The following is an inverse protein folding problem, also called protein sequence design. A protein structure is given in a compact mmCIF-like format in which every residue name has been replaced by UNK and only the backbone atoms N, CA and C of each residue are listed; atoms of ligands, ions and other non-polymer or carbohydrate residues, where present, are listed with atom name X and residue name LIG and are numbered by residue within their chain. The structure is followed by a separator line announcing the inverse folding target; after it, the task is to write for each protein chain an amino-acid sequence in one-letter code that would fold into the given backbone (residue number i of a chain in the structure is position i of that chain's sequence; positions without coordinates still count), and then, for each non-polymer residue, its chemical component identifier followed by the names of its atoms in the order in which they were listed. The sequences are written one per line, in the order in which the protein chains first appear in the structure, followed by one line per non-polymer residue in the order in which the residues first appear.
data_IF_641742249338
#
_entry.id   IF_641742249338
#
_cell.length_a   1.000
_cell.length_b   1.000
_cell.length_c   1.000
_cell.angle_alpha   90.00
_cell.angle_beta   90.00
_cell.angle_gamma   90.00
#
_symmetry.space_group_name_H-M   'P 1'
#
loop_
_entity.id
_entity.type
_entity.pdbx_description
1 polymer ?
#
# COMPACT_ATOMS: atom_id res chain seq x y z
N UNK A 1 -32.90 3.60 3.91
CA UNK A 1 -32.61 3.84 2.40
C UNK A 1 -32.58 2.13 1.98
N UNK A 2 -33.40 1.81 0.98
CA UNK A 2 -33.69 0.49 0.34
C UNK A 2 -32.60 0.72 -0.66
N UNK A 3 -31.84 -0.38 -0.50
CA UNK A 3 -30.75 -0.29 -1.71
C UNK A 3 -31.72 -0.89 -2.68
N UNK A 4 -31.76 -0.32 -4.04
CA UNK A 4 -32.06 -0.93 -5.10
C UNK A 4 -31.50 -1.81 -5.94
N UNK A 5 -32.00 -3.36 -6.38
CA UNK A 5 -30.91 -4.11 -6.90
C UNK A 5 -30.36 -4.30 -8.23
N UNK A 6 -29.66 -3.07 -7.82
CA UNK A 6 -28.51 -3.46 -8.76
C UNK A 6 -27.84 -4.25 -8.63
N UNK A 7 -27.13 -5.37 -9.01
CA UNK A 7 -26.34 -6.33 -9.21
C UNK A 7 -25.23 -5.86 -8.33
N UNK A 8 -24.72 -6.20 -6.91
CA UNK A 8 -23.63 -5.75 -5.88
C UNK A 8 -22.57 -5.72 -6.57
N UNK A 9 -21.66 -4.98 -7.18
CA UNK A 9 -19.97 -4.92 -7.76
C UNK A 9 -19.90 -5.15 -6.66
N UNK A 10 -18.73 -6.29 -5.84
CA UNK A 10 -17.52 -6.16 -5.12
C UNK A 10 -15.83 -5.55 -6.00
N UNK A 11 -15.89 -4.86 -4.87
CA UNK A 11 -14.76 -4.12 -5.15
C UNK A 11 -13.56 -5.11 -5.32
N UNK A 12 -12.58 -4.74 -6.10
CA UNK A 12 -11.25 -6.22 -6.16
C UNK A 12 -10.47 -5.31 -5.07
N UNK A 13 -9.79 -5.54 -3.88
CA UNK A 13 -8.73 -4.93 -3.21
C UNK A 13 -7.58 -5.30 -3.81
N UNK A 14 -6.93 -4.00 -4.36
CA UNK A 14 -5.31 -3.76 -5.01
C UNK A 14 -4.64 -3.70 -4.22
N UNK A 15 -3.58 -4.59 -4.24
CA UNK A 15 -2.68 -4.24 -3.33
C UNK A 15 -1.40 -3.87 -3.84
N UNK A 16 -0.23 -3.30 -2.81
CA UNK A 16 1.09 -2.86 -3.51
C UNK A 16 2.03 -3.94 -3.57
N UNK A 17 2.73 -3.84 -4.64
CA UNK A 17 4.09 -4.96 -4.95
C UNK A 17 5.14 -4.11 -5.31
N UNK A 18 5.89 -3.84 -4.05
CA UNK A 18 7.46 -3.01 -4.49
C UNK A 18 8.32 -4.28 -4.84
N UNK A 19 8.25 -5.43 -4.36
CA UNK A 19 9.27 -6.51 -5.53
C UNK A 19 8.43 -7.96 -5.06
N UNK A 20 9.72 -8.78 -5.21
CA UNK A 20 8.75 -10.28 -5.58
C UNK A 20 8.35 -10.90 -3.92
N UNK A 21 8.82 -10.52 -3.20
CA UNK A 21 8.25 -10.99 -1.82
C UNK A 21 7.18 -10.11 -1.73
N UNK A 22 6.83 -8.56 -1.97
CA UNK A 22 5.63 -8.71 -1.50
C UNK A 22 4.37 -8.86 -2.56
N UNK A 23 4.77 -9.05 -3.58
CA UNK A 23 3.41 -9.80 -4.90
C UNK A 23 3.37 -10.79 -4.33
N UNK A 24 4.06 -11.85 -3.34
CA UNK A 24 4.24 -13.36 -3.04
C UNK A 24 3.24 -13.38 -1.90
N UNK A 25 3.29 -11.82 -0.88
CA UNK A 25 2.43 -11.63 0.17
C UNK A 25 1.02 -11.25 -0.08
N UNK A 26 1.07 -9.95 -0.89
CA UNK A 26 0.22 -9.88 -1.50
C UNK A 26 -1.46 -10.92 -1.97
N UNK A 27 -0.80 -12.02 -2.31
CA UNK A 27 -1.19 -12.89 -3.25
C UNK A 27 -1.66 -14.01 -2.28
N UNK A 28 -0.80 -14.20 -1.37
CA UNK A 28 -1.55 -15.47 -0.23
C UNK A 28 -2.37 -14.29 0.52
N UNK A 29 -2.26 -13.18 0.98
CA UNK A 29 -3.18 -12.49 2.13
C UNK A 29 -4.56 -11.99 1.49
N UNK A 30 -4.48 -12.44 0.23
CA UNK A 30 -5.53 -12.30 -0.79
C UNK A 30 -6.14 -10.85 -1.10
N UNK A 31 -5.13 -9.96 -2.45
CA UNK A 31 -5.58 -9.13 -2.95
C UNK A 31 -5.98 -10.03 -3.94
N UNK A 32 -6.94 -9.06 -4.62
CA UNK A 32 -7.53 -9.84 -6.27
C UNK A 32 -6.63 -8.94 -7.40
N UNK A 33 -5.66 -7.92 -7.41
CA UNK A 33 -4.91 -7.34 -8.13
C UNK A 33 -3.52 -6.82 -7.12
N UNK A 34 -2.99 -6.45 -7.95
CA UNK A 34 -1.42 -5.66 -7.46
C UNK A 34 -0.74 -4.69 -8.59
N UNK A 35 -0.70 -3.83 -7.94
CA UNK A 35 0.26 -2.50 -8.89
C UNK A 35 1.72 -2.61 -8.23
N UNK A 36 2.27 -3.18 -9.22
CA UNK A 36 3.76 -3.03 -9.40
C UNK A 36 4.50 -1.92 -10.32
N UNK A 37 5.78 -1.90 -10.29
CA UNK A 37 6.42 -0.80 -11.48
C UNK A 37 7.85 -1.48 -11.62
N UNK A 38 8.49 -1.38 -12.68
CA UNK A 38 9.44 -1.34 -13.11
C UNK A 38 10.96 -0.50 -12.64
N UNK A 39 11.87 -1.17 -12.68
CA UNK A 39 13.70 -0.24 -11.82
C UNK A 39 13.45 1.18 -13.39
N UNK A 40 13.66 2.22 -13.28
CA UNK A 40 13.76 3.63 -13.91
C UNK A 40 12.98 4.40 -13.04
N UNK A 41 12.81 5.66 -14.63
CA UNK A 41 11.79 6.66 -14.26
C UNK A 41 10.64 6.67 -14.65
N UNK A 42 9.93 5.48 -15.29
CA UNK A 42 8.66 5.33 -15.14
C UNK A 42 7.25 5.15 -14.50
N UNK A 43 7.54 5.59 -12.99
CA UNK A 43 6.80 5.06 -11.91
C UNK A 43 7.02 5.89 -10.74
N UNK A 44 6.21 6.80 -9.91
CA UNK A 44 6.62 7.55 -9.12
C UNK A 44 7.14 6.96 -7.51
N UNK A 45 7.30 5.18 -7.43
CA UNK A 45 7.80 5.31 -6.12
C UNK A 45 9.38 4.55 -6.86
N UNK A 46 10.05 5.46 -8.07
CA UNK A 46 11.63 4.87 -8.60
C UNK A 46 12.25 4.21 -7.51
N UNK A 47 12.53 4.81 -6.15
CA UNK A 47 13.25 4.76 -5.53
C UNK A 47 12.69 3.10 -4.90
N UNK A 48 11.78 2.82 -4.88
CA UNK A 48 11.40 1.12 -4.73
C UNK A 48 12.41 0.11 -5.50
N UNK A 49 12.56 -0.93 -4.66
CA UNK A 49 13.22 -2.22 -5.54
C UNK A 49 12.57 -2.25 -6.95
N UNK A 50 11.51 -2.25 -7.18
CA UNK A 50 10.61 -2.63 -8.51
C UNK A 50 11.29 -3.79 -8.90
N UNK A 51 10.13 -4.49 -10.26
CA UNK A 51 10.87 -5.15 -10.97
C UNK A 51 11.64 -4.75 -11.88
N UNK A 52 12.85 -5.54 -12.85
CA UNK A 52 13.88 -5.54 -13.65
C UNK A 52 12.47 -5.62 -14.89
N UNK A 53 12.78 -5.43 -15.90
CA UNK A 53 11.78 -6.08 -17.09
C UNK A 53 11.68 -7.32 -17.75
N UNK A 54 12.88 -7.87 -17.06
CA UNK A 54 13.02 -9.18 -17.19
C UNK A 54 12.46 -9.96 -16.60
N UNK A 55 11.98 -9.10 -15.42
CA UNK A 55 11.18 -9.91 -14.28
C UNK A 55 10.23 -9.96 -14.26
N UNK A 56 8.99 -9.30 -15.48
CA UNK A 56 7.87 -8.56 -15.34
C UNK A 56 7.07 -9.65 -15.99
N UNK A 57 7.29 -10.62 -16.66
CA UNK A 57 6.56 -12.10 -17.31
C UNK A 57 6.63 -12.85 -16.13
N UNK A 58 7.62 -13.32 -15.34
CA UNK A 58 7.72 -14.12 -14.37
C UNK A 58 6.92 -14.05 -13.28
N UNK A 59 7.00 -12.50 -12.53
CA UNK A 59 5.85 -11.95 -11.91
C UNK A 59 4.44 -11.45 -12.07
N UNK A 60 4.23 -11.58 -13.62
CA UNK A 60 2.78 -11.78 -14.21
C UNK A 60 2.35 -13.10 -13.83
N UNK A 61 3.35 -14.00 -14.28
CA UNK A 61 2.63 -15.53 -14.43
C UNK A 61 2.48 -15.98 -13.02
N UNK A 62 3.42 -15.54 -12.16
CA UNK A 62 3.03 -15.69 -10.57
C UNK A 62 1.84 -15.45 -9.74
N UNK A 63 1.54 -14.17 -10.10
CA UNK A 63 0.18 -13.36 -10.06
C UNK A 63 -1.12 -14.15 -10.25
N UNK A 64 -1.02 -14.43 -11.92
CA UNK A 64 -1.96 -14.89 -12.53
C UNK A 64 -1.92 -16.37 -11.94
N UNK A 65 -1.36 -17.46 -11.94
CA UNK A 65 -1.34 -18.81 -11.06
C UNK A 65 -2.10 -18.58 -9.86
N UNK A 66 -1.91 -17.00 -8.93
CA UNK A 66 -2.58 -17.17 -7.73
C UNK A 66 -3.87 -16.70 -8.35
N UNK A 67 -4.59 -16.43 -9.23
CA UNK A 67 -5.59 -15.86 -9.73
C UNK A 67 -5.73 -14.10 -9.39
N UNK A 68 -4.74 -13.38 -9.45
CA UNK A 68 -4.17 -12.17 -9.21
C UNK A 68 -3.93 -11.57 -10.27
N UNK A 69 -4.83 -10.34 -10.54
CA UNK A 69 -4.23 -9.49 -11.40
C UNK A 69 -3.18 -8.53 -11.33
N UNK A 70 -2.74 -8.15 -12.38
CA UNK A 70 -1.42 -7.19 -12.52
C UNK A 70 -1.61 -6.01 -13.10
N UNK A 71 -1.14 -5.00 -12.35
CA UNK A 71 -1.57 -3.50 -13.14
C UNK A 71 -0.02 -2.90 -12.97
N UNK A 72 0.38 -2.00 -14.44
CA UNK A 72 1.76 -1.58 -14.19
C UNK A 72 1.67 -0.07 -14.25
N UNK A 73 2.53 0.47 -13.65
CA UNK A 73 2.50 1.87 -13.01
C UNK A 73 3.15 2.49 -13.97
N UNK A 74 2.69 3.40 -15.16
CA UNK A 74 3.64 4.28 -15.59
C UNK A 74 3.21 5.78 -15.47
N UNK A 75 3.15 6.11 -13.94
CA UNK A 75 2.06 7.62 -13.80
C UNK A 75 2.98 8.38 -13.54
N UNK A 76 4.63 8.90 -13.92
CA UNK A 76 5.26 9.69 -13.80
C UNK A 76 4.82 10.88 -14.77
N UNK A 77 4.95 12.24 -15.06
CA UNK A 77 5.19 12.83 -16.20
C UNK A 77 6.53 13.16 -16.38
N UNK A 78 6.42 12.28 -17.48
CA UNK A 78 8.29 12.60 -18.27
C UNK A 78 8.11 13.59 -19.37
N UNK A 79 8.87 13.87 -19.38
CA UNK A 79 9.69 15.14 -20.35
C UNK A 79 10.34 14.13 -21.21
N UNK A 80 10.81 14.87 -22.76
CA UNK A 80 10.79 14.21 -24.06
C UNK A 80 12.00 13.38 -24.00
N UNK A 81 12.96 13.00 -23.05
CA UNK A 81 14.12 12.31 -23.02
C UNK A 81 13.93 10.60 -21.89
N UNK A 82 12.81 11.43 -21.35
CA UNK A 82 12.52 10.29 -20.95
C UNK A 82 11.38 9.35 -21.32
N UNK A 83 10.71 10.20 -21.99
CA UNK A 83 9.58 8.99 -22.76
C UNK A 83 10.05 7.74 -23.62
N UNK A 84 11.30 7.99 -24.02
CA UNK A 84 11.87 7.37 -24.82
C UNK A 84 12.25 5.99 -24.49
N UNK A 85 12.17 5.98 -23.47
CA UNK A 85 12.27 4.56 -22.71
C UNK A 85 10.73 3.80 -22.62
N UNK A 86 9.70 4.50 -23.16
CA UNK A 86 8.36 4.07 -22.58
C UNK A 86 7.56 3.09 -23.66
N UNK A 87 8.84 2.80 -25.17
CA UNK A 87 7.87 2.24 -25.68
C UNK A 87 8.20 0.83 -25.49
N UNK A 88 9.51 0.44 -25.01
CA UNK A 88 9.76 -0.30 -24.68
C UNK A 88 8.94 -1.49 -23.67
N UNK A 89 8.87 -0.77 -22.48
CA UNK A 89 8.00 -0.55 -21.48
C UNK A 89 6.74 -0.87 -21.75
N UNK A 90 6.16 -0.70 -22.30
CA UNK A 90 4.98 -1.16 -23.24
C UNK A 90 4.82 -2.09 -23.84
N UNK A 91 5.22 -2.43 -24.94
CA UNK A 91 5.48 -3.51 -25.48
C UNK A 91 5.96 -4.84 -24.56
N UNK A 92 6.73 -4.51 -23.41
CA UNK A 92 7.17 -5.90 -22.91
C UNK A 92 6.28 -6.18 -21.92
N UNK A 93 5.55 -5.02 -21.10
CA UNK A 93 3.97 -5.30 -20.56
C UNK A 93 2.70 -5.60 -21.13
N UNK A 94 2.82 -5.52 -22.48
CA UNK A 94 2.14 -6.53 -23.73
C UNK A 94 2.35 -7.74 -23.54
N UNK A 95 3.94 -8.19 -24.09
CA UNK A 95 4.26 -9.16 -24.10
C UNK A 95 4.07 -10.46 -22.76
N UNK A 96 4.16 -10.05 -21.35
CA UNK A 96 4.06 -10.60 -20.03
C UNK A 96 2.99 -10.50 -19.81
N UNK A 97 1.78 -9.77 -20.31
CA UNK A 97 0.55 -10.37 -19.79
C UNK A 97 0.06 -9.16 -19.02
N UNK A 98 0.31 -8.33 -18.67
CA UNK A 98 -0.10 -7.24 -18.00
C UNK A 98 -1.73 -7.10 -17.99
N UNK A 99 -2.46 -7.13 -17.11
CA UNK A 99 -4.09 -6.95 -17.17
C UNK A 99 -4.17 -5.07 -17.44
N UNK A 100 -3.38 -4.53 -16.68
CA UNK A 100 -3.50 -2.88 -17.02
C UNK A 100 -2.44 -2.47 -17.00
N UNK A 101 -2.47 -0.83 -17.31
CA UNK A 101 -1.25 0.16 -17.20
C UNK A 101 -1.99 1.16 -16.30
N UNK A 102 -0.92 1.67 -15.36
CA UNK A 102 -1.67 3.00 -14.56
C UNK A 102 -1.27 4.24 -15.42
N UNK A 103 -1.55 5.07 -15.89
CA UNK A 103 -0.83 6.16 -16.42
C UNK A 103 -1.62 7.69 -16.21
N UNK A 104 -0.65 8.50 -15.93
CA UNK A 104 -0.66 10.40 -15.51
C UNK A 104 -1.09 11.09 -16.59
N UNK A 105 -0.27 10.65 -17.57
CA UNK A 105 0.56 11.73 -18.97
C UNK A 105 -0.04 11.91 -20.13
N UNK A 106 -1.00 12.80 -20.34
CA UNK A 106 -1.39 12.37 -22.06
C UNK A 106 -0.52 11.26 -23.13
N UNK A 107 0.62 11.79 -23.07
CA UNK A 107 1.71 11.46 -24.02
C UNK A 107 1.96 10.29 -23.51
N UNK A 108 2.19 9.48 -22.81
CA UNK A 108 1.94 8.05 -22.25
C UNK A 108 0.64 7.51 -22.23
N UNK A 109 -0.21 7.99 -22.70
CA UNK A 109 -1.86 7.66 -22.89
C UNK A 109 -1.90 7.46 -24.25
N UNK A 110 -1.45 8.26 -24.96
CA UNK A 110 -1.60 8.26 -26.75
C UNK A 110 -0.28 7.24 -27.24
N UNK A 111 0.72 6.88 -26.68
CA UNK A 111 1.87 5.86 -26.60
C UNK A 111 1.18 4.35 -26.29
N UNK A 112 0.49 4.39 -25.53
CA UNK A 112 -0.27 3.41 -24.85
C UNK A 112 -1.72 2.81 -25.65
N UNK A 113 -2.31 3.86 -26.64
CA UNK A 113 -3.18 3.82 -27.58
C UNK A 113 -2.35 3.50 -28.81
N UNK A 114 -1.34 3.53 -29.22
CA UNK A 114 -0.63 3.24 -30.52
C UNK A 114 -0.15 2.19 -30.56
N UNK A 115 0.66 1.54 -28.98
CA UNK A 115 1.64 0.43 -29.21
C UNK A 115 0.73 -1.09 -28.77
N UNK A 116 0.35 -0.36 -27.88
CA UNK A 116 -0.74 -1.94 -27.09
C UNK A 116 -2.02 -1.41 -27.32
N UNK A 117 -3.03 -1.33 -28.47
CA UNK A 117 -4.28 -0.32 -28.47
C UNK A 117 -5.52 -1.06 -27.43
N UNK A 118 -5.20 -2.76 -27.05
CA UNK A 118 -6.48 -3.60 -26.46
C UNK A 118 -5.73 -3.50 -24.82
N UNK A 119 -4.99 -2.54 -24.79
CA UNK A 119 -4.13 -2.70 -23.01
C UNK A 119 -5.10 -1.60 -22.23
N UNK A 120 -5.69 -2.22 -21.55
CA UNK A 120 -6.67 -1.68 -20.64
C UNK A 120 -5.64 -0.52 -20.47
N UNK A 121 -6.12 0.52 -19.55
CA UNK A 121 -5.92 1.91 -19.24
C UNK A 121 -6.55 2.35 -17.47
N UNK A 122 -5.95 2.32 -16.37
CA UNK A 122 -6.11 3.00 -15.19
C UNK A 122 -5.89 4.22 -15.52
N UNK A 123 -6.40 5.43 -14.86
CA UNK A 123 -5.86 6.83 -14.62
C UNK A 123 -5.01 6.86 -13.13
N UNK A 124 -4.12 7.00 -13.46
CA UNK A 124 -4.04 7.26 -11.81
C UNK A 124 -4.42 9.22 -11.42
N UNK A 125 -4.46 8.67 -10.01
CA UNK A 125 -4.92 9.52 -9.35
C UNK A 125 -4.02 10.85 -9.38
N UNK A 126 -2.69 11.26 -9.89
CA UNK A 126 -2.06 12.28 -10.05
C UNK A 126 -2.58 12.76 -11.35
N UNK A 127 -3.58 12.49 -11.88
CA UNK A 127 -4.17 13.22 -12.78
C UNK A 127 -5.12 14.25 -12.19
N UNK A 128 -5.18 14.36 -11.05
CA UNK A 128 -6.53 15.07 -10.06
C UNK A 128 -7.64 15.15 -10.35
N UNK A 129 -8.37 13.40 -10.54
CA UNK A 129 -9.48 13.63 -11.63
C UNK A 129 -10.48 13.82 -9.91
N UNK A 130 -11.31 15.28 -10.37
CA UNK A 130 -12.32 15.36 -8.80
C UNK A 130 -13.83 15.51 -9.11
N UNK A 131 -14.12 15.22 -10.95
CA UNK A 131 -15.00 15.44 -10.89
C UNK A 131 -16.15 14.56 -12.42
N UNK A 132 -17.28 14.37 -12.59
CA UNK A 132 -17.65 13.71 -13.69
C UNK A 132 -17.18 13.94 -14.73
N UNK A 133 -17.27 15.16 -15.05
CA UNK A 133 -17.03 15.79 -16.42
C UNK A 133 -15.37 15.61 -16.82
N UNK A 134 -14.88 15.67 -15.91
CA UNK A 134 -13.41 15.27 -16.08
C UNK A 134 -13.29 13.27 -16.26
N UNK A 135 -13.95 12.66 -15.15
CA UNK A 135 -13.83 11.22 -15.59
C UNK A 135 -14.58 10.89 -16.71
N UNK A 136 -15.78 11.02 -17.79
CA UNK A 136 -16.26 10.87 -18.59
C UNK A 136 -15.63 11.67 -20.44
N UNK A 137 -14.81 12.81 -19.44
CA UNK A 137 -13.47 12.75 -20.35
C UNK A 137 -12.83 11.85 -20.68
N UNK A 138 -11.78 11.75 -19.62
CA UNK A 138 -11.09 10.62 -20.07
C UNK A 138 -11.18 9.16 -20.66
N UNK A 139 -12.63 8.75 -20.39
CA UNK A 139 -13.50 7.64 -20.65
C UNK A 139 -13.09 8.07 -22.69
N UNK A 140 -13.43 9.11 -22.93
CA UNK A 140 -13.77 8.96 -24.24
C UNK A 140 -12.54 8.89 -24.40
N UNK A 141 -11.05 9.26 -24.43
CA UNK A 141 -9.84 9.10 -24.30
C UNK A 141 -9.48 7.58 -24.35
N UNK A 142 -10.06 6.75 -23.82
CA UNK A 142 -9.98 5.24 -23.35
C UNK A 142 -9.17 5.15 -22.66
N UNK A 143 -9.78 5.43 -21.33
CA UNK A 143 -9.31 5.19 -20.10
C UNK A 143 -10.20 4.32 -19.72
N UNK A 144 -10.22 3.12 -19.35
CA UNK A 144 -11.17 2.10 -18.58
C UNK A 144 -11.53 2.24 -17.66
N UNK A 145 -10.64 2.72 -16.12
CA UNK A 145 -10.69 3.08 -14.79
C UNK A 145 -10.18 4.46 -14.43
N UNK A 146 -10.75 4.98 -13.73
CA UNK A 146 -10.30 6.30 -12.91
C UNK A 146 -10.33 6.06 -11.37
N UNK A 147 -9.25 6.06 -11.07
CA UNK A 147 -8.93 6.36 -9.77
C UNK A 147 -8.77 8.08 -9.08
N UNK A 148 -9.31 8.01 -8.34
CA UNK A 148 -10.07 9.47 -7.98
C UNK A 148 -9.17 9.81 -6.97
N UNK A 149 -9.01 11.35 -6.97
CA UNK A 149 -8.26 11.75 -6.38
C UNK A 149 -9.09 12.00 -4.61
N UNK A 150 -7.85 12.33 -3.80
CA UNK A 150 -7.91 11.80 -2.37
C UNK A 150 -8.66 13.08 -1.78
N UNK A 151 -8.90 13.77 -2.27
CA UNK A 151 -9.55 14.90 -1.70
C UNK A 151 -10.72 15.38 -1.88
N UNK A 152 -11.80 14.55 -1.97
CA UNK A 152 -13.09 13.83 -2.41
C UNK A 152 -13.25 13.52 -1.13
N UNK A 153 -14.71 13.88 -0.85
CA UNK A 153 -15.78 13.87 0.11
C UNK A 153 -16.54 12.17 -0.42
N UNK A 154 -16.90 11.48 0.79
CA UNK A 154 -18.13 10.49 0.31
C UNK A 154 -19.34 11.43 -0.57
N UNK A 155 -19.54 12.16 -0.28
CA UNK A 155 -21.17 12.62 -1.27
C UNK A 155 -20.30 12.98 -2.57
N UNK A 156 -19.55 13.53 -2.91
CA UNK A 156 -18.37 13.79 -4.05
C UNK A 156 -18.30 12.65 -4.79
N UNK A 157 -17.70 11.90 -4.40
CA UNK A 157 -17.66 10.62 -4.87
C UNK A 157 -19.13 9.62 -5.56
N UNK A 158 -20.32 9.70 -4.63
CA UNK A 158 -21.03 9.53 -4.80
C UNK A 158 -21.57 10.45 -6.09
N UNK A 159 -21.76 11.50 -6.22
CA UNK A 159 -21.86 12.23 -7.18
C UNK A 159 -21.58 12.05 -8.59
N UNK A 160 -19.98 11.79 -8.60
CA UNK A 160 -19.27 11.54 -9.73
C UNK A 160 -19.71 9.51 -10.30
N UNK A 161 -20.20 8.65 -9.04
CA UNK A 161 -20.35 7.40 -9.44
C UNK A 161 -22.00 7.72 -10.37
N UNK A 162 -22.88 8.05 -9.72
CA UNK A 162 -24.32 8.54 -10.38
C UNK A 162 -24.19 9.07 -11.73
N UNK A 163 -23.24 9.81 -12.17
CA UNK A 163 -22.80 10.59 -13.29
C UNK A 163 -21.75 9.60 -14.47
N UNK A 164 -21.39 8.43 -14.10
CA UNK A 164 -20.79 7.70 -15.30
C UNK A 164 -21.05 6.53 -14.78
N UNK A 165 -20.72 5.75 -16.21
CA UNK A 165 -20.22 4.09 -16.05
C UNK A 165 -19.00 3.71 -16.15
N UNK A 166 -18.29 4.57 -16.30
CA UNK A 166 -16.44 4.19 -15.94
C UNK A 166 -16.58 3.29 -14.59
N UNK A 167 -15.14 2.42 -15.19
CA UNK A 167 -14.91 2.17 -13.54
C UNK A 167 -14.11 2.71 -12.93
N UNK A 168 -14.75 2.92 -11.55
CA UNK A 168 -13.83 4.04 -10.58
C UNK A 168 -13.15 3.42 -9.88
N UNK A 169 -12.13 2.99 -8.91
CA UNK A 169 -11.13 3.25 -7.92
C UNK A 169 -10.86 4.35 -6.86
N UNK A 170 -11.08 4.15 -5.49
CA UNK A 170 -10.40 4.78 -4.51
C UNK A 170 -9.46 4.50 -3.76
N UNK A 171 -8.18 5.16 -3.14
CA UNK A 171 -7.17 5.11 -1.89
C UNK A 171 -8.13 4.57 -0.53
N UNK A 172 -7.59 3.97 0.36
CA UNK A 172 -8.60 2.95 1.15
C UNK A 172 -7.70 3.42 2.56
N UNK A 173 -6.34 2.91 2.14
CA UNK A 173 -5.14 2.83 3.43
C UNK A 173 -4.27 3.52 2.50
N UNK A 174 -3.54 3.82 3.79
CA UNK A 174 -2.09 4.35 3.59
C UNK A 174 -1.37 5.93 3.88
N UNK A 175 -0.27 5.56 3.36
CA UNK A 175 -0.05 7.50 3.21
C UNK A 175 -0.31 8.20 2.05
N UNK A 176 -0.92 9.83 2.95
CA UNK A 176 -1.40 11.02 2.01
C UNK A 176 -0.45 11.66 1.86
N UNK A 177 -0.54 12.45 0.46
CA UNK A 177 0.37 13.87 0.29
C UNK A 177 -0.01 15.08 1.30
N UNK A 178 0.77 15.56 1.37
CA UNK A 178 -0.20 17.37 1.96
C UNK A 178 -0.50 18.22 0.36
N UNK A 179 0.39 17.74 -0.35
CA UNK A 179 0.10 18.42 -2.11
C UNK A 179 -1.04 17.63 -2.38
N UNK A 180 -2.06 18.25 -3.54
CA UNK A 180 -3.33 17.98 -4.18
C UNK A 180 -2.72 16.21 -5.17
N UNK A 181 -3.22 15.31 -4.79
CA UNK A 181 -2.94 14.12 -5.32
C UNK A 181 -1.38 13.92 -5.69
N UNK A 182 -0.69 14.42 -4.73
CA UNK A 182 1.48 14.16 -4.75
C UNK A 182 1.67 14.92 -6.06
N UNK A 183 0.71 15.94 -6.51
CA UNK A 183 1.73 17.30 -7.38
C UNK A 183 2.33 18.33 -6.68
N UNK A 184 3.86 18.11 -6.51
CA UNK A 184 4.52 18.78 -5.58
C UNK A 184 5.65 19.15 -6.12
N UNK A 185 6.09 20.12 -6.02
CA UNK A 185 7.47 20.92 -6.12
C UNK A 185 8.33 21.16 -5.09
N UNK A 186 7.92 21.00 -3.69
CA UNK A 186 8.98 21.36 -2.70
C UNK A 186 10.54 20.47 -2.57
N UNK A 187 10.50 19.05 -3.17
CA UNK A 187 11.54 18.14 -3.30
C UNK A 187 12.50 18.91 -4.51
N UNK A 188 12.08 18.99 -5.81
CA UNK A 188 12.85 20.16 -6.61
C UNK A 188 13.21 21.10 -6.30
N UNK A 189 12.71 22.25 -5.43
CA UNK A 189 13.27 23.32 -5.09
C UNK A 189 14.38 22.98 -3.98
N UNK A 190 13.99 22.01 -2.92
CA UNK A 190 14.70 22.23 -1.97
C UNK A 190 15.59 21.23 -2.36
N UNK A 191 16.01 19.95 -2.66
CA UNK A 191 17.23 19.36 -3.13
C UNK A 191 17.57 19.17 -4.65
N UNK A 192 16.74 19.56 -5.44
CA UNK A 192 16.78 19.26 -6.88
C UNK A 192 16.68 17.62 -7.60
N UNK A 193 15.48 17.12 -6.86
CA UNK A 193 14.88 15.89 -7.09
C UNK A 193 13.40 16.30 -7.45
N UNK A 194 12.73 16.09 -8.57
CA UNK A 194 11.39 16.07 -9.08
C UNK A 194 10.49 14.68 -8.30
N UNK A 195 9.42 15.13 -7.70
CA UNK A 195 8.76 14.17 -7.17
C UNK A 195 7.78 13.90 -8.30
N UNK A 196 7.17 14.74 -9.55
CA UNK A 196 6.45 14.06 -10.18
C UNK A 196 6.91 13.38 -10.91
N UNK A 197 8.51 12.95 -11.33
CA UNK A 197 9.34 12.11 -12.10
C UNK A 197 10.06 11.06 -11.20
N UNK A 198 9.57 10.57 -10.25
CA UNK A 198 9.47 9.81 -9.29
C UNK A 198 10.90 9.59 -7.98
N UNK A 199 11.05 11.35 -8.03
CA UNK A 199 12.61 11.17 -7.03
C UNK A 199 12.18 12.21 -5.87
N UNK A 200 11.04 11.57 -5.44
CA UNK A 200 10.37 12.54 -4.20
C UNK A 200 11.45 11.96 -2.86
N UNK A 201 12.19 13.08 -2.70
CA UNK A 201 12.64 12.79 -1.24
C UNK A 201 12.09 12.96 0.31
N UNK A 202 10.98 13.11 0.06
CA UNK A 202 9.69 13.13 0.81
C UNK A 202 10.06 14.86 1.80
N UNK A 203 10.58 15.94 1.67
CA UNK A 203 10.51 17.08 2.17
C UNK A 203 9.88 17.79 2.96
N UNK A 204 8.69 17.68 2.72
CA UNK A 204 7.44 17.81 3.76
C UNK A 204 7.41 16.90 4.91
N UNK A 205 7.99 16.32 5.29
CA UNK A 205 8.44 14.96 6.26
C UNK A 205 9.97 15.30 6.99
N UNK A 206 10.26 16.21 6.65
CA UNK A 206 11.53 17.54 7.10
C UNK A 206 11.89 18.27 8.31
N UNK A 207 12.45 17.91 9.13
CA UNK A 207 12.39 19.08 10.25
C UNK A 207 12.93 20.47 9.73
N UNK A 208 11.89 21.22 10.29
CA UNK A 208 11.54 22.72 9.43
C UNK A 208 11.38 23.71 11.13
N UNK A 209 11.41 24.56 11.34
CA UNK A 209 11.54 25.87 12.30
C UNK A 209 10.23 26.45 11.44
N UNK A 210 9.17 26.78 11.15
CA UNK A 210 8.27 27.68 10.15
C UNK A 210 7.88 28.54 11.25
N UNK A 211 8.07 30.36 11.25
CA UNK A 211 7.57 31.30 11.79
C UNK A 211 6.86 31.88 11.23
N UNK A 212 5.42 32.65 11.89
CA UNK A 212 4.46 32.83 10.95
C UNK A 212 5.04 34.22 11.39
N UNK A 213 5.08 35.25 10.34
CA UNK A 213 5.34 36.73 11.07
C UNK A 213 4.17 37.48 11.63
N UNK A 214 2.90 37.25 11.09
CA UNK A 214 1.54 37.71 11.98
C UNK A 214 1.26 36.95 13.11
N UNK A 215 1.83 35.87 13.75
CA UNK A 215 1.91 35.51 14.99
C UNK A 215 3.02 34.78 15.30
N UNK A 216 3.31 36.27 15.68
CA UNK A 216 4.97 36.12 16.78
C UNK A 216 5.40 35.34 17.66
N UNK A 217 5.51 34.42 18.02
CA UNK A 217 6.05 33.19 18.79
C UNK A 217 5.06 31.77 19.56
N UNK A 218 4.76 31.84 17.87
CA UNK A 218 3.81 30.37 17.75
C UNK A 218 4.99 29.78 16.50
N UNK A 219 5.54 29.14 16.88
CA UNK A 219 6.10 28.14 16.66
C UNK A 219 5.51 27.30 15.34
N UNK A 220 5.33 26.85 14.32
CA UNK A 220 4.63 25.94 14.27
C UNK A 220 5.82 24.69 13.92
N UNK A 221 5.67 23.58 14.57
CA UNK A 221 6.80 22.89 14.58
C UNK A 221 6.86 21.57 13.84
N UNK A 222 8.33 21.37 13.77
CA UNK A 222 8.67 21.10 12.70
C UNK A 222 9.98 19.91 12.84
N UNK A 223 9.73 18.41 12.38
CA UNK A 223 10.59 17.71 13.20
C UNK A 223 10.95 17.09 12.46
N UNK A 224 12.57 15.97 12.86
CA UNK A 224 13.10 15.47 12.07
C UNK A 224 13.43 14.03 13.02
N UNK A 225 13.00 12.84 12.34
CA UNK A 225 13.49 11.33 12.64
C UNK A 225 13.95 10.81 11.62
N UNK A 226 15.03 9.88 11.71
CA UNK A 226 15.67 8.88 10.81
C UNK A 226 16.02 9.79 9.37
N UNK A 227 16.47 10.99 9.60
CA UNK A 227 17.05 11.62 8.13
C UNK A 227 16.04 12.27 7.49
N UNK A 228 14.45 12.21 7.74
CA UNK A 228 13.23 13.05 7.40
C UNK A 228 12.47 13.79 7.95
N UNK A 229 12.47 15.19 7.45
CA UNK A 229 12.03 16.25 8.00
C UNK A 229 10.48 16.51 7.24
N UNK A 230 9.46 16.90 8.39
CA UNK A 230 8.01 16.58 8.34
C UNK A 230 7.61 18.03 8.36
N UNK A 231 7.45 18.61 7.28
CA UNK A 231 6.34 19.91 6.91
C UNK A 231 5.08 19.21 7.13
N UNK A 232 4.24 19.80 7.98
CA UNK A 232 2.80 19.36 7.63
C UNK A 232 2.87 17.62 7.75
N UNK A 233 3.06 17.19 8.47
CA UNK A 233 3.02 15.79 8.94
C UNK A 233 1.66 14.69 8.64
N UNK A 234 1.56 14.67 7.47
CA UNK A 234 -0.45 14.16 7.15
C UNK A 234 0.02 12.35 8.01
N UNK A 235 -1.28 12.60 8.88
CA UNK A 235 -1.66 11.06 9.27
C UNK A 235 -1.64 9.81 8.12
N UNK A 236 -1.57 8.78 8.32
CA UNK A 236 -2.23 7.58 7.14
C UNK A 236 -3.49 7.52 6.89
N UNK A 237 -3.68 7.66 5.80
CA UNK A 237 -5.16 6.93 5.59
C UNK A 237 -6.03 5.45 6.33
N UNK A 238 -6.99 5.35 6.41
CA UNK A 238 -7.93 4.60 6.79
C UNK A 238 -9.10 4.29 6.80
N UNK A 239 -9.77 3.89 5.48
CA UNK A 239 -11.29 3.74 5.96
C UNK A 239 -11.84 3.31 6.61
N UNK A 240 -11.10 2.09 7.56
CA UNK A 240 -12.25 0.99 7.79
C UNK A 240 -12.88 0.97 8.83
N UNK A 241 -12.98 2.23 9.71
CA UNK A 241 -14.11 2.79 10.80
C UNK A 241 -15.16 3.18 9.77
N UNK A 242 -15.58 3.40 8.92
CA UNK A 242 -16.29 3.76 7.81
C UNK A 242 -16.40 3.11 6.52
N UNK A 243 -16.15 2.03 6.27
CA UNK A 243 -16.03 0.78 5.35
C UNK A 243 -17.38 0.27 4.95
N UNK A 244 -18.78 1.00 5.64
CA UNK A 244 -19.98 0.87 4.85
C UNK A 244 -20.37 1.71 4.01
N UNK A 245 -19.77 2.69 4.41
CA UNK A 245 -20.45 4.20 3.38
C UNK A 245 -19.00 3.74 2.08
N UNK A 246 -17.84 3.38 2.06
CA UNK A 246 -17.08 2.85 1.22
C UNK A 246 -17.89 2.13 0.16
N UNK A 247 -18.54 0.78 0.67
CA UNK A 247 -19.10 -0.35 0.19
C UNK A 247 -20.12 0.37 -0.66
N UNK A 248 -21.10 0.57 0.28
CA UNK A 248 -22.08 1.32 -0.74
C UNK A 248 -22.00 2.46 -1.45
N UNK A 249 -20.56 3.12 -1.94
CA UNK A 249 -20.12 3.61 -3.46
C UNK A 249 -20.43 3.27 -4.36
N UNK A 250 -20.18 1.52 -4.43
CA UNK A 250 -20.55 0.99 -5.80
C UNK A 250 -19.05 1.12 -6.90
N UNK A 251 -17.84 0.88 -5.89
CA UNK A 251 -17.11 1.21 -6.68
C UNK A 251 -16.08 -0.20 -7.15
N UNK A 252 -15.53 -0.25 -8.64
CA UNK A 252 -14.72 -1.76 -8.60
C UNK A 252 -13.48 -1.77 -7.78
N UNK A 253 -13.08 -0.63 -7.35
CA UNK A 253 -11.26 -0.71 -6.88
C UNK A 253 -11.34 -0.19 -5.64
N UNK A 254 -10.66 -0.56 -4.81
CA UNK A 254 -10.07 -0.58 -3.70
C UNK A 254 -8.59 -0.41 -3.32
N UNK A 255 -8.04 0.70 -3.37
CA UNK A 255 -6.77 0.66 -3.73
C UNK A 255 -6.06 0.72 -1.90
N UNK A 256 -4.76 0.58 -2.19
CA UNK A 256 -3.64 0.08 -0.80
C UNK A 256 -2.81 0.90 -0.96
N UNK A 257 -2.40 2.17 -0.62
CA UNK A 257 -1.02 2.61 -0.90
C UNK A 257 0.44 1.75 0.16
N UNK A 258 1.24 1.96 -0.52
CA UNK A 258 2.28 1.04 0.46
C UNK A 258 3.71 0.03 -0.27
N UNK A 259 3.73 0.62 -1.64
CA UNK A 259 5.04 0.28 -2.29
C UNK A 259 6.51 0.07 -1.53
N UNK A 260 6.76 0.87 -0.76
CA UNK A 260 7.61 0.79 0.26
C UNK A 260 8.02 0.56 1.73
N UNK A 261 6.60 0.17 1.84
CA UNK A 261 6.45 -0.69 2.95
C UNK A 261 6.71 -2.14 3.10
N UNK A 262 6.59 -2.89 3.81
CA UNK A 262 7.24 -4.10 4.88
C UNK A 262 6.02 -5.39 4.22
N UNK A 263 6.82 -6.48 4.14
CA UNK A 263 5.90 -7.77 3.68
C UNK A 263 4.78 -7.31 4.87
N UNK A 264 4.97 -7.40 6.24
CA UNK A 264 4.14 -7.36 7.75
C UNK A 264 3.11 -6.41 7.33
N UNK A 265 3.72 -5.09 6.78
CA UNK A 265 2.58 -4.20 6.45
C UNK A 265 1.14 -4.43 5.38
N UNK A 266 1.76 -5.07 4.23
CA UNK A 266 1.22 -5.87 3.17
C UNK A 266 0.31 -6.74 3.52
N UNK A 267 0.44 -8.04 4.65
CA UNK A 267 -0.55 -8.37 4.61
C UNK A 267 -1.30 -8.32 5.61
N UNK A 268 -1.50 -7.47 6.52
CA UNK A 268 -1.35 -7.15 7.86
C UNK A 268 -3.39 -6.52 7.17
N UNK A 269 -2.60 -5.07 6.53
CA UNK A 269 -3.83 -4.40 5.75
C UNK A 269 -4.72 -5.52 4.55
N UNK A 270 -3.91 -6.06 3.83
CA UNK A 270 -4.65 -6.19 2.53
C UNK A 270 -5.61 -7.28 3.74
N UNK A 271 -5.07 -8.47 4.38
CA UNK A 271 -6.29 -9.00 5.20
C UNK A 271 -7.40 -8.27 5.83
N UNK A 272 -7.03 -7.51 6.66
CA UNK A 272 -8.23 -6.84 7.43
C UNK A 272 -9.61 -6.21 6.26
N UNK A 273 -8.39 -5.25 5.22
CA UNK A 273 -9.82 -4.74 4.25
C UNK A 273 -10.84 -6.04 3.46
N UNK A 274 -9.83 -7.27 3.39
CA UNK A 274 -10.17 -8.33 2.78
C UNK A 274 -11.73 -8.65 3.78
N UNK A 275 -10.97 -9.31 4.67
CA UNK A 275 -12.28 -9.58 6.16
C UNK A 275 -13.26 -8.82 6.36
N UNK A 276 -13.50 -7.45 5.97
CA UNK A 276 -14.21 -6.38 6.09
C UNK A 276 -15.45 -6.41 5.12
N UNK A 277 -14.58 -6.39 3.63
CA UNK A 277 -15.30 -6.76 2.54
C UNK A 277 -16.15 -7.53 2.64
N UNK A 278 -16.12 -9.14 2.91
CA UNK A 278 -16.15 -10.10 3.02
C UNK A 278 -17.47 -10.70 3.91
N UNK A 279 -17.20 -9.68 4.92
CA UNK A 279 -18.28 -9.47 5.91
C UNK A 279 -19.34 -9.24 5.45
N UNK A 280 -19.16 -7.31 4.85
CA UNK A 280 -20.07 -6.79 4.12
C UNK A 280 -20.68 -7.40 2.99
N UNK A 281 -20.23 -8.28 2.23
CA UNK A 281 -20.84 -8.93 0.67
C UNK A 281 -21.77 -9.69 1.70
N UNK A 282 -21.28 -10.33 2.82
CA UNK A 282 -22.04 -11.88 3.39
C UNK A 282 -23.60 -11.06 4.32
N UNK A 283 -23.58 -9.55 5.13
CA UNK A 283 -24.72 -9.28 5.19
C UNK A 283 -24.41 -7.80 5.00
N UNK A 284 -24.80 -7.42 4.00
CA UNK A 284 -24.92 -5.54 3.80
C UNK A 284 -25.80 -4.94 4.84
N UNK A 285 -26.94 -5.22 5.10
CA UNK A 285 -27.75 -4.90 6.43
C UNK A 285 -27.27 -4.83 7.43
N UNK A 286 -26.85 -5.49 7.82
CA UNK A 286 -26.39 -6.01 9.33
C UNK A 286 -24.98 -6.07 9.84
N UNK A 287 -24.11 -5.06 8.77
CA UNK A 287 -22.77 -5.23 8.84
C UNK A 287 -21.97 -4.14 9.50
N UNK A 288 -21.61 -3.95 10.59
CA UNK A 288 -21.07 -3.88 11.85
C UNK A 288 -19.10 -3.92 11.23
N UNK A 289 -18.75 -2.56 11.68
CA UNK A 289 -17.45 -2.93 11.59
C UNK A 289 -16.78 -3.06 12.64
N UNK A 290 -16.19 -4.36 12.71
CA UNK A 290 -15.58 -5.26 13.95
C UNK A 290 -14.17 -4.33 14.16
N UNK A 291 -14.23 -3.64 15.20
CA UNK A 291 -13.08 -3.14 15.86
C UNK A 291 -11.57 -3.63 15.93
N UNK A 292 -11.94 -4.73 16.38
CA UNK A 292 -10.48 -6.04 15.75
C UNK A 292 -9.81 -5.53 14.63
N UNK A 293 -10.57 -5.14 13.70
CA UNK A 293 -9.66 -5.08 12.19
C UNK A 293 -9.17 -3.51 12.54
N UNK A 294 -8.98 -2.76 12.83
CA UNK A 294 -8.75 -1.57 12.95
C UNK A 294 -7.36 -1.89 14.26
N UNK A 295 -7.79 -2.50 14.95
CA UNK A 295 -6.41 -2.80 16.10
C UNK A 295 -5.57 -3.45 15.12
N UNK A 296 -6.01 -4.51 14.15
CA UNK A 296 -5.03 -5.35 13.88
C UNK A 296 -4.12 -4.69 12.60
N UNK A 297 -4.81 -3.37 12.14
CA UNK A 297 -3.97 -3.27 11.25
C UNK A 297 -3.41 -1.65 12.20
N UNK A 298 -3.49 -1.41 12.75
CA UNK A 298 -2.72 -0.58 13.92
C UNK A 298 -1.29 -1.45 14.13
N UNK A 299 -1.12 -2.71 14.35
CA UNK A 299 0.16 -3.16 14.86
C UNK A 299 1.18 -3.14 13.69
N UNK A 300 0.42 -3.08 12.25
CA UNK A 300 1.79 -2.45 11.18
C UNK A 300 2.34 -0.86 11.69
N UNK A 301 3.56 -0.73 10.60
CA UNK A 301 3.79 0.39 10.78
C UNK A 301 3.20 1.48 10.38
N UNK A 302 2.47 2.62 10.94
CA UNK A 302 1.30 3.43 10.57
C UNK A 302 2.22 4.54 11.64
N UNK A 303 1.47 6.04 10.96
CA UNK A 303 1.81 7.55 11.71
C UNK A 303 0.28 8.14 11.99
N UNK A 304 -0.53 7.11 12.93
CA UNK A 304 -1.75 7.00 13.34
C UNK A 304 -2.74 7.41 12.00
N UNK A 305 -3.80 7.10 12.69
CA UNK A 305 -5.06 6.65 11.31
C UNK A 305 -5.90 7.93 11.36
N UNK A 306 -6.27 7.95 10.15
CA UNK A 306 -7.78 9.24 9.96
C UNK A 306 -8.09 8.85 8.76
N UNK A 307 -9.49 9.17 8.56
CA UNK A 307 -10.32 9.59 7.73
C UNK A 307 -10.02 10.38 5.69
N UNK A 308 -9.08 10.79 6.11
CA UNK A 308 -8.44 11.65 4.75
C UNK A 308 -9.53 12.70 4.83
N UNK A 309 -10.01 13.01 3.65
CA UNK A 309 -11.37 13.58 3.07
C UNK A 309 -12.64 13.43 2.86
N UNK A 310 -12.18 11.92 3.21
CA UNK A 310 -13.64 11.39 2.68
C UNK A 310 -14.92 11.63 4.02
N UNK A 311 -14.97 11.88 4.51
CA UNK A 311 -15.29 12.38 5.50
C UNK A 311 -15.68 14.00 5.28
N UNK A 312 -14.76 14.50 5.89
CA UNK A 312 -14.77 16.42 5.96
C UNK A 312 -13.32 16.43 5.17
N UNK A 313 -13.47 18.07 5.14
CA UNK A 313 -11.36 18.35 4.64
C UNK A 313 -11.46 18.43 6.55
N UNK A 314 -9.90 17.59 6.47
CA UNK A 314 -8.99 17.49 7.65
C UNK A 314 -9.07 19.13 7.86
N UNK A 315 -9.24 19.64 8.90
CA UNK A 315 -8.04 20.42 9.48
C UNK A 315 -6.69 20.14 10.47
N UNK A 316 -6.48 20.86 11.83
CA UNK A 316 -5.57 20.72 12.16
C UNK A 316 -5.08 18.72 12.65
N UNK A 317 -6.46 18.25 12.73
CA UNK A 317 -6.74 16.41 13.55
C UNK A 317 -6.04 16.23 12.50
N UNK A 318 -5.81 16.52 10.76
CA UNK A 318 -5.04 15.90 10.03
C UNK A 318 -3.36 15.55 9.95
N UNK A 319 -3.20 16.36 11.00
CA UNK A 319 -1.63 16.56 10.95
C UNK A 319 -1.31 15.81 11.90
N UNK A 320 -0.24 15.16 11.89
CA UNK A 320 0.51 14.73 13.52
C UNK A 320 1.51 15.77 14.04
N UNK A 321 1.50 16.08 15.06
CA UNK A 321 2.17 17.43 15.87
C UNK A 321 3.52 16.65 16.61
N UNK A 322 3.32 15.74 17.05
CA UNK A 322 3.84 15.00 17.96
C UNK A 322 4.60 13.95 16.73
N UNK A 323 6.44 14.19 16.68
CA UNK A 323 7.08 13.96 16.08
C UNK A 323 7.50 12.03 16.42
N UNK A 324 6.48 11.26 16.72
CA UNK A 324 7.60 10.33 16.88
C UNK A 324 7.53 9.38 16.01
N UNK A 325 7.46 10.22 14.97
CA UNK A 325 8.09 9.04 13.66
C UNK A 325 6.98 8.24 13.32
N UNK A 326 7.31 6.91 12.92
CA UNK A 326 6.33 5.99 12.79
C UNK A 326 5.65 4.86 14.25
N UNK A 327 4.66 4.88 14.21
CA UNK A 327 3.96 3.76 15.62
C UNK A 327 4.24 3.02 14.84
N UNK A 328 5.61 1.91 15.62
CA UNK A 328 5.75 0.63 15.88
C UNK A 328 5.27 -0.20 16.87
N UNK A 329 4.18 -0.87 16.99
CA UNK A 329 4.03 -2.32 17.83
C UNK A 329 4.09 -3.33 18.01
N UNK A 330 4.89 -3.75 16.68
CA UNK A 330 4.69 -5.17 15.95
C UNK A 330 6.23 -5.14 15.21
N UNK A 331 7.41 -6.02 15.10
CA UNK A 331 7.99 -6.38 13.83
C UNK A 331 8.06 -7.55 13.35
N UNK A 332 8.10 -7.40 12.27
CA UNK A 332 8.32 -8.92 11.54
C UNK A 332 9.59 -9.62 12.08
N UNK A 333 9.36 -10.81 12.24
CA UNK A 333 10.16 -11.65 13.22
C UNK A 333 10.50 -12.72 12.62
N UNK A 334 9.68 -13.61 11.55
CA UNK A 334 10.00 -14.48 10.62
C UNK A 334 9.20 -14.81 9.50
N UNK A 335 9.31 -15.35 8.24
CA UNK A 335 9.07 -15.70 7.31
C UNK A 335 8.85 -17.66 7.67
N UNK A 336 7.84 -18.01 7.05
CA UNK A 336 7.74 -19.48 6.75
C UNK A 336 8.15 -20.10 5.40
N UNK A 337 9.31 -20.71 5.38
CA UNK A 337 9.81 -21.18 4.05
C UNK A 337 9.53 -22.54 3.68
N UNK A 338 8.95 -23.25 4.58
CA UNK A 338 8.86 -24.93 4.44
C UNK A 338 8.09 -25.92 5.45
N UNK A 339 8.35 -27.31 5.23
CA UNK A 339 8.31 -28.08 6.19
C UNK A 339 9.42 -28.77 6.13
N UNK A 340 9.83 -29.65 7.06
CA UNK A 340 10.70 -30.51 7.15
C UNK A 340 10.72 -31.44 8.53
N UNK A 341 10.97 -33.01 8.15
CA UNK A 341 10.65 -34.11 9.06
C UNK A 341 10.09 -33.80 10.30
N UNK A 342 8.52 -32.80 9.85
CA UNK A 342 7.71 -33.20 10.84
C UNK A 342 8.03 -31.80 11.12
N UNK A 343 8.25 -30.35 11.24
CA UNK A 343 9.09 -29.09 12.16
C UNK A 343 8.55 -28.45 10.76
N UNK A 344 8.01 -27.00 11.29
CA UNK A 344 8.47 -25.85 10.54
C UNK A 344 9.23 -25.61 10.29
N UNK A 345 9.85 -24.56 9.24
CA UNK A 345 10.77 -23.78 8.72
C UNK A 345 11.08 -22.71 8.47
N UNK A 346 11.81 -21.36 9.23
CA UNK A 346 11.11 -20.26 8.90
C UNK A 346 12.84 -19.32 8.80
N UNK A 347 12.48 -18.65 7.94
CA UNK A 347 13.53 -17.43 7.94
C UNK A 347 13.62 -16.56 8.46
N UNK A 348 14.54 -16.34 9.67
CA UNK A 348 14.00 -15.50 11.04
C UNK A 348 14.64 -13.40 9.97
N UNK A 349 14.11 -12.60 10.36
CA UNK A 349 13.73 -11.17 9.69
C UNK A 349 14.33 -10.44 10.78
N UNK A 350 14.55 -10.71 12.17
CA UNK A 350 14.92 -10.12 12.95
C UNK A 350 15.65 -11.07 13.83
N UNK A 351 16.61 -10.66 14.62
CA UNK A 351 17.13 -11.14 15.87
C UNK A 351 15.95 -11.89 17.04
N UNK A 352 15.89 -12.94 17.58
CA UNK A 352 14.72 -14.23 17.93
C UNK A 352 15.64 -14.48 18.96
N UNK A 353 14.83 -14.72 20.66
CA UNK A 353 15.58 -15.35 21.58
C UNK A 353 15.14 -16.42 22.28
N UNK A 354 15.47 -17.90 22.71
CA UNK A 354 14.37 -18.09 23.28
C UNK A 354 13.05 -18.03 24.13
N UNK A 355 12.02 -18.15 24.16
CA UNK A 355 11.08 -17.70 25.01
C UNK A 355 10.12 -16.73 25.05
N UNK A 356 10.66 -16.05 23.84
CA UNK A 356 10.06 -14.17 22.95
C UNK A 356 8.30 -15.17 22.67
N UNK A 357 7.59 -14.52 23.10
CA UNK A 357 6.22 -14.49 22.22
C UNK A 357 6.37 -14.20 21.34
N UNK A 358 5.73 -14.71 20.29
CA UNK A 358 5.33 -14.75 18.69
C UNK A 358 4.28 -15.13 18.54
N UNK A 359 3.40 -13.93 17.45
CA UNK A 359 2.26 -14.62 16.32
C UNK A 359 2.42 -14.95 15.42
N UNK A 360 2.04 -16.35 14.88
CA UNK A 360 1.85 -16.45 13.70
C UNK A 360 0.03 -15.85 12.90
N UNK A 361 0.88 -15.12 11.88
CA UNK A 361 -0.13 -14.69 10.80
C UNK A 361 -0.61 -15.54 9.84
N UNK A 362 -1.34 -16.13 10.00
CA UNK A 362 -2.14 -16.84 9.53
C UNK A 362 -2.73 -16.27 7.66
N UNK A 363 -2.78 -16.83 6.66
CA UNK A 363 -3.55 -16.27 5.40
C UNK A 363 -4.68 -16.31 5.44
N UNK A 364 -5.27 -17.21 6.06
CA UNK A 364 -6.78 -17.76 6.45
C UNK A 364 -7.56 -16.42 7.53
N UNK A 365 -6.54 -16.06 7.95
CA UNK A 365 -7.03 -14.61 8.51
C UNK A 365 -6.72 -15.20 10.49
N UNK A 366 -6.41 -15.96 10.80
CA UNK A 366 -6.00 -16.54 11.88
C UNK A 366 -4.81 -15.99 12.73
N UNK A 367 -4.91 -15.30 13.80
CA UNK A 367 -3.93 -14.82 14.68
C UNK A 367 -3.64 -16.14 15.72
N UNK A 368 -2.29 -16.90 16.14
CA UNK A 368 -2.18 -17.57 16.93
C UNK A 368 -1.02 -17.28 17.61
N UNK A 369 -0.56 -17.08 18.93
CA UNK A 369 0.71 -16.35 19.72
C UNK A 369 1.01 -17.30 20.14
N UNK A 370 2.18 -17.59 20.16
CA UNK A 370 3.19 -19.08 20.38
C UNK A 370 4.26 -18.67 21.25
N UNK A 371 5.18 -18.98 21.93
CA UNK A 371 6.52 -19.16 22.43
C UNK A 371 7.37 -19.56 22.04
N UNK A 372 8.86 -18.94 21.05
CA UNK A 372 9.97 -19.36 20.76
C UNK A 372 10.80 -20.62 21.64
N UNK A 373 10.55 -21.92 21.46
CA UNK A 373 10.86 -22.83 22.27
C UNK A 373 11.66 -23.87 21.58
N UNK A 374 12.78 -24.37 21.71
CA UNK A 374 13.41 -25.65 21.19
C UNK A 374 13.94 -25.42 19.77
N UNK A 375 14.04 -24.20 19.14
CA UNK A 375 14.29 -24.26 17.65
C UNK A 375 16.02 -24.93 17.58
N UNK A 376 15.98 -25.11 16.09
CA UNK A 376 16.68 -25.70 15.95
C UNK A 376 17.71 -25.10 14.66
N UNK A 377 19.29 -24.36 14.71
CA UNK A 377 19.29 -24.13 13.87
C UNK A 377 20.50 -25.25 13.10
N UNK A 378 20.38 -25.52 11.71
CA UNK A 378 21.54 -26.28 11.13
C UNK A 378 21.04 -27.73 12.16
N UNK A 379 19.81 -28.26 12.90
CA UNK A 379 20.06 -29.39 13.19
C UNK A 379 20.50 -29.09 14.78
N UNK A 380 20.90 -28.28 15.63
CA UNK A 380 21.47 -28.10 16.81
C UNK A 380 20.53 -27.35 17.22
N UNK A 381 20.40 -27.10 18.68
CA UNK A 381 19.46 -26.66 19.36
C UNK A 381 20.11 -25.18 19.67
N UNK A 382 19.34 -24.11 19.52
CA UNK A 382 20.30 -22.72 19.10
C UNK A 382 18.90 -21.96 20.31
N UNK A 383 19.44 -20.75 21.75
CA UNK A 383 19.09 -20.00 21.86
C UNK A 383 18.68 -18.61 21.63
N UNK A 384 19.34 -18.30 20.49
CA UNK A 384 19.68 -16.98 19.90
C UNK A 384 19.43 -17.04 18.82
N UNK A 385 18.87 -16.75 17.43
CA UNK A 385 18.60 -16.97 16.05
C UNK A 385 18.98 -15.59 15.77
N UNK A 386 20.06 -15.14 14.26
CA UNK A 386 20.10 -14.24 13.88
C UNK A 386 19.51 -13.66 12.79
N UNK A 387 19.45 -12.56 11.64
CA UNK A 387 18.40 -12.21 11.03
C UNK A 387 19.10 -13.06 10.08
N UNK A 388 17.74 -13.32 8.87
CA UNK A 388 18.55 -14.29 7.79
C UNK A 388 19.03 -15.91 8.01
N UNK A 389 18.89 -15.65 9.64
CA UNK A 389 19.23 -17.78 9.64
C UNK A 389 17.79 -18.38 9.18
N UNK A 390 17.69 -19.24 8.65
CA UNK A 390 17.32 -20.71 8.46
C UNK A 390 17.16 -21.54 10.39
N UNK A 391 15.85 -21.65 10.74
CA UNK A 391 15.46 -22.38 11.64
C UNK A 391 14.56 -23.34 11.93
N UNK A 392 14.49 -24.46 12.07
CA UNK A 392 13.28 -25.49 12.21
C UNK A 392 12.93 -25.31 13.68
N UNK A 393 11.32 -25.51 13.71
CA UNK A 393 11.09 -25.25 14.91
C UNK A 393 9.54 -26.35 15.16
N UNK A 394 9.04 -26.86 16.12
CA UNK A 394 7.75 -27.98 16.07
C UNK A 394 6.71 -26.83 16.92
N UNK A 395 6.00 -26.58 15.98
CA UNK A 395 4.62 -25.51 16.05
C UNK A 395 3.18 -26.59 16.50
N UNK A 396 2.47 -26.19 17.33
CA UNK A 396 1.06 -26.58 17.10
C UNK A 396 0.02 -26.56 15.78
N UNK A 397 0.62 -25.54 15.01
CA UNK A 397 -0.22 -25.34 13.54
C UNK A 397 0.77 -25.46 12.59
N UNK A 398 -0.07 -25.50 11.46
CA UNK A 398 0.55 -25.93 10.51
C UNK A 398 0.42 -24.60 9.39
N UNK A 399 1.59 -23.95 9.38
CA UNK A 399 1.14 -22.54 8.25
C UNK A 399 2.04 -23.06 7.27
N UNK A 400 1.81 -21.97 6.28
CA UNK A 400 1.64 -22.09 5.10
C UNK A 400 3.25 -21.56 4.65
N UNK A 401 4.04 -22.01 3.45
CA UNK A 401 5.31 -21.53 3.34
C UNK A 401 4.44 -19.86 2.94
N UNK A 402 5.56 -19.12 3.15
CA UNK A 402 5.22 -17.32 2.54
C UNK A 402 4.55 -16.48 3.80
N UNK A 403 3.76 -17.25 5.13
CA UNK A 403 3.25 -16.68 5.94
C UNK A 403 4.06 -16.32 7.34
N UNK A 404 3.52 -15.15 7.94
CA UNK A 404 4.61 -14.15 8.59
C UNK A 404 4.19 -14.49 10.11
N UNK A 405 5.75 -14.45 10.64
CA UNK A 405 5.60 -14.05 11.95
C UNK A 405 6.07 -13.44 12.50
N UNK A 406 5.45 -12.51 13.81
CA UNK A 406 5.59 -11.17 13.91
C UNK A 406 5.79 -11.27 15.79
N UNK A 407 6.77 -10.16 16.15
CA UNK A 407 6.83 -10.30 17.44
C UNK A 407 6.49 -8.74 18.04
N UNK A 408 5.50 -9.16 19.06
CA UNK A 408 5.10 -7.71 19.65
C UNK A 408 6.56 -6.74 20.20
N UNK A 409 6.83 -5.36 20.30
CA UNK A 409 7.76 -4.34 20.41
C UNK A 409 7.60 -4.58 22.23
N UNK A 410 8.81 -4.39 23.01
CA UNK A 410 8.85 -4.61 24.47
C UNK A 410 9.33 -3.16 24.52
N UNK A 411 8.69 -1.99 25.77
CA UNK A 411 9.95 -0.55 25.68
C UNK A 411 10.76 -0.57 25.42
N UNK A 412 11.75 -1.87 25.95
CA UNK A 412 13.09 -2.10 25.44
C UNK A 412 13.51 -1.60 23.86
N UNK A 413 12.44 -2.55 23.18
CA UNK A 413 13.09 -2.23 22.02
C UNK A 413 12.84 -1.07 20.94
N UNK A 414 12.03 -0.15 21.92
CA UNK A 414 11.64 1.17 21.38
C UNK A 414 12.95 1.93 21.63
N UNK A 415 13.57 1.84 22.24
CA UNK A 415 14.95 2.64 22.87
C UNK A 415 16.06 2.62 21.82
N UNK A 416 16.02 1.26 21.25
CA UNK A 416 17.02 1.04 20.14
C UNK A 416 16.74 1.70 19.04
N UNK A 417 15.71 1.66 18.53
CA UNK A 417 15.01 2.14 17.17
C UNK A 417 15.47 3.97 17.23
N UNK A 418 15.53 4.56 18.75
CA UNK A 418 16.22 6.24 18.74
C UNK A 418 16.95 6.15 18.57
N UNK A 419 18.52 5.09 18.56
CA UNK A 419 19.76 5.38 18.25
C UNK A 419 20.22 4.67 16.97
N UNK A 420 19.74 3.97 16.00
CA UNK A 420 20.01 3.86 14.78
C UNK A 420 19.70 4.39 13.62
#
# INVERSE_FOLDING_TARGET
MRYTSVAMKVPEILAPAGNREHLETACLYGAEAVYLGVQGDSNLRAGARNFSLDELADATDFAHGCGVRVYLTLNTFPHDAQLEAFPEIILRAGDAGVDAVIVSDLGVLDLVAELAPGMPVHLSTQANTVNARAVNAWKRLGVSRVILARELNVSEIRAIRQATDAELEIFVHGSVCISISGRCLISSYLNSRDANRGSCTQPCRWDYALVERTRPGQYLPVAEEGGYTYLYNSKDLCLLPVFDQVMALGLEGLKIEGRNRTSLYIATVVQAYRKARDAWVRDPEGFVVDPAWIREVGKASNREYFTGFFLDTPGEDGIKYDFKGYIHTHHLAARVIGHEGGMTVFEARNPLVEGMELEWLSSDGRTEPFALTGALVEGRLERAIKPNEVFSLKTSFVPRPGELVRKPLSEGDKVLELRA
#
